data_IF_926319756930
#
_entry.id   IF_926319756930
#
_cell.length_a   1.000
_cell.length_b   1.000
_cell.length_c   1.000
_cell.angle_alpha   90.00
_cell.angle_beta   90.00
_cell.angle_gamma   90.00
#
_symmetry.space_group_name_H-M   'P 1'
#
loop_
_entity.id
_entity.type
_entity.pdbx_description
1 polymer ?
#
# COMPACT_ATOMS: atom_id res chain seq x y z
N UNK A 1 -6.45 -12.40 -0.25
CA UNK A 1 -5.00 -12.57 -0.44
C UNK A 1 -4.92 -11.75 -1.76
N UNK A 2 -3.77 -11.43 -2.05
CA UNK A 2 -3.48 -10.79 -2.81
C UNK A 2 -4.26 -11.52 -4.55
N UNK A 3 -4.60 -9.76 -5.18
CA UNK A 3 -4.81 -10.88 -6.60
C UNK A 3 -4.51 -9.31 -7.87
N UNK A 4 -3.79 -9.44 -8.73
CA UNK A 4 -2.82 -9.31 -9.46
C UNK A 4 -3.89 -9.33 -10.84
N UNK A 5 -3.94 -8.19 -11.67
CA UNK A 5 -5.08 -8.25 -13.02
C UNK A 5 -3.71 -7.71 -14.27
N UNK A 6 -3.50 -8.25 -15.16
CA UNK A 6 -3.12 -7.42 -16.48
C UNK A 6 -3.53 -7.22 -17.07
N UNK A 7 -3.75 -5.97 -18.32
CA UNK A 7 -4.04 -5.06 -18.89
C UNK A 7 -4.68 -6.02 -20.01
N UNK A 8 -4.22 -7.62 -20.37
CA UNK A 8 -5.19 -8.19 -21.08
C UNK A 8 -6.42 -8.93 -20.31
N UNK A 9 -6.50 -8.62 -19.39
CA UNK A 9 -7.40 -9.48 -18.72
C UNK A 9 -7.16 -10.87 -17.75
N UNK A 10 -5.69 -11.04 -17.84
CA UNK A 10 -5.34 -12.52 -17.32
C UNK A 10 -4.88 -12.11 -15.95
N UNK A 11 -5.20 -12.91 -15.10
CA UNK A 11 -4.96 -12.78 -13.73
C UNK A 11 -4.24 -13.96 -12.83
N UNK A 12 -3.74 -13.49 -11.74
CA UNK A 12 -2.60 -14.25 -10.89
C UNK A 12 -3.11 -13.90 -9.27
N UNK A 13 -2.91 -14.85 -8.95
CA UNK A 13 -3.71 -14.97 -6.94
C UNK A 13 -2.15 -15.38 -6.02
N UNK A 14 -1.67 -16.22 -6.61
CA UNK A 14 -0.43 -16.72 -6.32
C UNK A 14 0.41 -16.10 -5.97
N UNK A 15 1.40 -16.02 -4.66
CA UNK A 15 2.05 -14.42 -4.23
C UNK A 15 3.12 -14.48 -5.19
N UNK A 16 3.90 -15.65 -5.43
CA UNK A 16 5.41 -15.69 -5.52
C UNK A 16 4.96 -15.99 -7.25
N UNK A 17 3.85 -16.03 -8.09
CA UNK A 17 3.55 -16.04 -9.20
C UNK A 17 3.24 -13.99 -9.55
N UNK A 18 2.49 -13.20 -8.67
CA UNK A 18 2.87 -11.97 -8.71
C UNK A 18 4.22 -11.40 -8.04
N UNK A 19 5.33 -11.83 -7.57
CA UNK A 19 6.26 -11.11 -7.33
C UNK A 19 7.21 -11.28 -8.74
N UNK A 20 7.15 -12.64 -9.01
CA UNK A 20 7.94 -12.75 -10.35
C UNK A 20 7.29 -11.89 -11.48
N UNK A 21 5.90 -11.25 -11.49
CA UNK A 21 5.54 -10.23 -12.54
C UNK A 21 6.14 -9.34 -12.27
N UNK A 22 6.13 -8.67 -11.14
CA UNK A 22 6.78 -7.12 -10.31
C UNK A 22 8.05 -7.10 -10.42
N UNK A 23 8.64 -8.27 -10.53
CA UNK A 23 10.25 -8.25 -10.15
C UNK A 23 11.15 -7.42 -11.60
N UNK A 24 10.27 -7.28 -12.73
CA UNK A 24 11.07 -5.93 -13.79
C UNK A 24 10.90 -4.80 -13.57
N UNK A 25 9.98 -4.57 -12.18
CA UNK A 25 10.10 -3.36 -11.59
C UNK A 25 10.33 -3.11 -10.39
N UNK A 26 11.06 -3.85 -9.60
CA UNK A 26 11.41 -4.07 -8.77
C UNK A 26 10.81 -4.04 -7.58
N UNK A 27 9.56 -3.89 -7.69
CA UNK A 27 8.51 -4.09 -6.26
C UNK A 27 8.61 -5.29 -6.01
N UNK A 28 8.24 -5.26 -4.24
CA UNK A 28 8.46 -6.56 -3.68
C UNK A 28 7.11 -6.59 -2.97
N UNK A 29 6.75 -7.64 -3.13
CA UNK A 29 5.44 -8.22 -2.40
C UNK A 29 5.46 -9.39 -1.09
N UNK A 30 5.23 -9.08 -0.05
CA UNK A 30 5.24 -10.96 0.04
C UNK A 30 3.90 -10.82 1.47
N UNK A 31 3.60 -11.82 2.24
CA UNK A 31 2.93 -11.89 3.36
C UNK A 31 3.68 -11.24 4.71
N UNK A 32 2.72 -10.91 5.10
CA UNK A 32 3.50 -10.38 6.74
C UNK A 32 2.60 -10.24 7.75
N UNK A 33 2.19 -11.46 7.94
CA UNK A 33 1.05 -11.81 8.81
C UNK A 33 1.33 -11.08 10.30
N UNK A 34 0.15 -10.43 10.96
CA UNK A 34 0.10 -10.37 12.21
C UNK A 34 0.09 -11.33 13.43
N UNK A 35 0.69 -10.94 14.36
CA UNK A 35 1.07 -11.26 15.48
C UNK A 35 -0.46 -11.72 16.09
N UNK A 36 -0.75 -12.74 16.76
CA UNK A 36 -2.10 -12.47 18.03
C UNK A 36 -2.10 -11.74 18.86
N UNK A 37 -2.85 -10.84 18.87
CA UNK A 37 -3.52 -9.86 20.23
C UNK A 37 -4.49 -8.85 19.84
N UNK A 38 -5.13 -9.74 20.48
CA UNK A 38 -6.65 -9.75 20.94
C UNK A 38 -6.86 -7.62 21.12
N UNK A 39 -6.14 -7.29 21.12
CA UNK A 39 -6.17 -6.06 22.10
C UNK A 39 -6.34 -4.92 20.34
N UNK A 40 -5.23 -5.51 19.85
CA UNK A 40 -5.07 -4.68 18.48
C UNK A 40 -5.71 -5.16 17.64
N UNK A 41 -6.58 -6.53 17.31
CA UNK A 41 -7.62 -7.08 16.40
C UNK A 41 -8.91 -6.39 17.17
N UNK A 42 -9.23 -5.57 17.94
CA UNK A 42 -10.39 -4.64 18.65
C UNK A 42 -10.30 -3.45 18.33
N UNK A 43 -8.78 -3.12 18.47
CA UNK A 43 -8.62 -1.73 17.75
C UNK A 43 -8.74 -1.51 15.79
N UNK A 44 -8.37 -2.74 15.29
CA UNK A 44 -8.66 -2.39 13.78
C UNK A 44 -10.10 -2.62 13.18
N UNK A 45 -10.73 -3.09 14.68
CA UNK A 45 -12.49 -3.55 13.95
C UNK A 45 -12.78 -2.08 14.40
N UNK A 46 -12.21 -0.86 14.89
CA UNK A 46 -12.97 0.33 14.56
C UNK A 46 -12.80 0.73 13.18
N UNK A 47 -13.89 1.90 12.85
CA UNK A 47 -13.67 2.57 12.24
C UNK A 47 -12.84 3.95 12.32
N UNK A 48 -13.28 4.42 13.64
CA UNK A 48 -12.47 5.54 14.17
C UNK A 48 -11.66 5.45 14.96
N UNK A 49 -9.84 6.28 14.79
CA UNK A 49 -9.26 5.66 15.79
C UNK A 49 -8.35 7.48 16.60
N UNK A 50 -8.67 7.18 17.66
CA UNK A 50 -7.53 8.15 18.05
C UNK A 50 -6.32 8.12 18.23
N UNK A 51 -5.45 8.99 18.45
CA UNK A 51 -4.28 9.42 18.39
C UNK A 51 -3.71 8.10 19.31
N UNK A 52 -4.02 7.86 20.57
CA UNK A 52 -3.86 6.70 21.57
C UNK A 52 -3.76 5.62 21.18
N UNK A 53 -4.80 4.96 20.62
CA UNK A 53 -5.21 3.88 20.11
C UNK A 53 -4.53 3.68 18.55
N UNK A 54 -4.00 4.68 17.78
CA UNK A 54 -2.57 4.11 17.00
C UNK A 54 -1.65 4.29 17.29
N UNK A 55 -0.71 5.24 18.36
CA UNK A 55 -0.26 4.59 19.13
C UNK A 55 -0.05 3.04 19.56
N UNK A 56 -1.00 2.49 20.33
CA UNK A 56 -0.84 1.31 20.63
C UNK A 56 -0.84 0.21 19.94
N UNK A 57 -1.59 0.53 18.37
CA UNK A 57 -1.39 -0.16 16.99
C UNK A 57 0.34 -0.23 16.96
N UNK A 58 0.46 0.84 16.27
CA UNK A 58 1.83 1.32 16.03
C UNK A 58 3.11 0.34 16.73
N UNK A 59 2.91 0.39 18.25
CA UNK A 59 4.03 -0.29 18.94
C UNK A 59 3.75 -1.82 18.73
N UNK A 60 2.24 -2.60 18.68
CA UNK A 60 2.64 -3.53 18.21
C UNK A 60 3.45 -4.01 16.99
N UNK A 61 3.67 -3.14 15.83
CA UNK A 61 4.49 -3.37 14.83
C UNK A 61 5.62 -2.92 15.30
N UNK A 62 5.94 -2.45 15.86
CA UNK A 62 7.94 -2.00 16.15
C UNK A 62 8.86 -2.98 15.96
N UNK A 63 8.72 -4.25 15.73
CA UNK A 63 9.50 -5.41 15.61
C UNK A 63 9.94 -5.17 14.30
N UNK A 64 8.32 -5.20 13.20
CA UNK A 64 8.30 -5.20 11.56
C UNK A 64 8.87 -3.63 11.17
N UNK A 65 8.77 -2.41 11.92
CA UNK A 65 9.56 -1.28 12.05
C UNK A 65 10.99 -1.16 11.93
N UNK A 66 11.21 -1.73 12.82
CA UNK A 66 13.23 -1.93 13.34
C UNK A 66 13.29 -2.74 11.98
N UNK A 67 12.81 -3.75 11.25
CA UNK A 67 12.94 -4.59 10.37
C UNK A 67 13.17 -3.80 9.43
N UNK A 68 12.67 -3.10 8.86
CA UNK A 68 12.26 -2.36 7.48
C UNK A 68 12.90 -0.89 7.94
N UNK A 69 13.55 -0.43 8.75
CA UNK A 69 14.40 0.84 9.19
C UNK A 69 15.93 0.05 8.82
N UNK A 70 16.33 -1.49 9.09
CA UNK A 70 17.55 -2.20 9.17
C UNK A 70 17.99 -2.16 7.57
N UNK A 71 16.81 -2.77 6.87
CA UNK A 71 16.97 -3.44 5.72
C UNK A 71 16.49 -2.15 4.60
N UNK A 72 15.99 -1.06 4.59
CA UNK A 72 15.82 -0.36 3.82
C UNK A 72 15.74 1.45 4.41
N UNK A 73 15.97 1.63 5.34
CA UNK A 73 16.74 3.28 6.09
C UNK A 73 15.27 3.38 6.51
N UNK A 74 14.07 3.24 6.71
CA UNK A 74 13.18 3.54 7.07
C UNK A 74 13.25 4.37 8.12
N UNK A 75 13.31 5.55 8.58
CA UNK A 75 13.18 6.75 9.90
C UNK A 75 12.03 6.80 10.88
N UNK A 76 11.08 6.63 10.00
CA UNK A 76 8.90 6.64 10.85
C UNK A 76 8.45 6.07 10.21
N UNK A 77 7.47 5.79 11.03
CA UNK A 77 6.25 5.04 10.56
C UNK A 77 5.03 5.83 10.81
N UNK A 78 3.69 5.91 10.18
CA UNK A 78 2.43 6.31 10.68
C UNK A 78 1.40 5.18 10.56
N UNK A 79 0.07 5.12 11.00
CA UNK A 79 -0.78 4.16 11.10
C UNK A 79 -2.12 5.18 9.83
N UNK A 80 -2.10 4.49 8.40
CA UNK A 80 -3.11 5.37 8.04
C UNK A 80 -4.30 4.56 7.79
N UNK A 81 -5.65 5.38 8.46
CA UNK A 81 -6.75 5.02 9.14
C UNK A 81 -7.62 5.72 7.41
N UNK A 82 -8.39 4.79 7.02
CA UNK A 82 -9.45 5.40 5.76
C UNK A 82 -10.99 4.37 6.28
N UNK A 83 -11.57 5.06 5.91
CA UNK A 83 -13.44 4.44 6.00
C UNK A 83 -13.97 5.81 5.17
N UNK A 84 -14.97 5.55 4.91
CA UNK A 84 -15.73 6.19 3.56
C UNK A 84 -16.57 7.54 4.14
N UNK A 85 -16.40 7.76 5.68
CA UNK A 85 -16.33 8.89 6.49
C UNK A 85 -15.10 10.16 6.67
N UNK A 86 -14.24 9.10 5.89
CA UNK A 86 -13.06 10.05 6.34
C UNK A 86 -12.77 11.06 5.39
N UNK A 87 -12.51 12.63 5.36
CA UNK A 87 -12.08 13.92 5.00
C UNK A 87 -11.29 13.58 3.69
N UNK A 88 -10.16 12.13 4.41
CA UNK A 88 -8.72 12.29 3.50
C UNK A 88 -9.45 11.19 2.49
N UNK A 89 -10.28 10.48 2.26
CA UNK A 89 -10.80 9.91 1.11
C UNK A 89 -11.05 10.34 -0.27
N UNK A 90 -11.65 12.17 0.28
CA UNK A 90 -11.52 12.59 -1.56
C UNK A 90 -10.48 12.99 -2.13
N UNK A 91 -9.42 13.11 -1.20
CA UNK A 91 -8.23 13.72 -1.31
C UNK A 91 -7.30 12.52 -2.09
N UNK A 92 -7.77 11.83 -1.86
CA UNK A 92 -7.09 10.20 -1.77
C UNK A 92 -7.77 9.88 -3.54
N UNK A 93 -9.14 9.89 -3.67
CA UNK A 93 -9.78 9.22 -4.73
C UNK A 93 -9.39 10.50 -5.91
N UNK A 94 -8.99 11.71 -5.84
CA UNK A 94 -9.10 12.45 -7.07
C UNK A 94 -7.14 13.07 -7.34
N UNK A 95 -6.48 12.77 -6.24
CA UNK A 95 -5.04 12.80 -6.56
C UNK A 95 -4.32 11.27 -6.93
N UNK A 96 -3.92 10.28 -5.49
CA UNK A 96 -3.42 9.06 -5.78
C UNK A 96 -4.18 8.25 -6.94
N UNK A 97 -5.35 7.86 -7.60
CA UNK A 97 -5.94 7.71 -8.53
C UNK A 97 -5.16 8.34 -10.03
N UNK A 98 -4.10 9.27 -9.74
CA UNK A 98 -3.65 9.34 -11.07
C UNK A 98 -1.86 8.62 -11.30
N UNK A 99 -1.37 8.31 -12.03
CA UNK A 99 0.15 8.03 -12.50
C UNK A 99 1.01 9.12 -11.78
N UNK A 100 1.52 8.67 -11.20
CA UNK A 100 2.54 9.29 -10.66
C UNK A 100 3.95 8.60 -10.02
N UNK A 101 4.58 9.46 -9.48
CA UNK A 101 6.26 8.97 -9.35
C UNK A 101 6.75 9.62 -7.68
N UNK A 102 7.66 8.57 -7.04
CA UNK A 102 8.32 9.49 -5.56
C UNK A 102 9.30 9.21 -6.04
N UNK A 103 10.34 10.51 -5.06
CA UNK A 103 12.09 10.20 -4.93
C UNK A 103 12.38 9.14 -4.04
N UNK A 104 11.23 8.74 -3.57
CA UNK A 104 11.78 7.97 -2.04
C UNK A 104 10.86 6.41 -2.09
N UNK A 105 11.48 5.00 -1.97
CA UNK A 105 10.58 4.20 -2.01
C UNK A 105 9.11 4.13 -0.87
N UNK A 106 8.01 3.47 -1.40
CA UNK A 106 6.72 3.34 -0.33
C UNK A 106 6.75 2.03 -0.45
N UNK A 107 6.74 1.88 1.03
CA UNK A 107 6.40 0.68 1.86
C UNK A 107 5.03 0.16 2.67
N UNK A 108 4.21 -0.11 2.05
CA UNK A 108 2.87 -0.37 3.04
C UNK A 108 2.96 -1.66 3.51
N UNK A 109 2.20 -1.96 4.85
CA UNK A 109 1.67 -3.07 5.41
C UNK A 109 0.22 -3.22 5.82
N UNK A 110 -0.57 -3.84 4.94
CA UNK A 110 -2.13 -3.75 5.27
C UNK A 110 -2.55 -4.28 6.56
N UNK A 111 -3.15 -3.52 7.58
CA UNK A 111 -3.65 -4.69 8.70
C UNK A 111 -4.91 -4.87 8.25
N UNK A 112 -5.36 -4.00 7.78
CA UNK A 112 -7.14 -4.42 8.07
C UNK A 112 -7.91 -3.61 6.44
N UNK A 113 -8.90 -3.90 5.71
CA UNK A 113 -9.41 -3.51 4.24
C UNK A 113 -8.79 -4.13 3.50
N UNK A 114 -8.55 -2.99 2.00
CA UNK A 114 -8.23 -3.44 1.13
C UNK A 114 -7.88 -2.85 0.10
N UNK A 115 -6.87 -2.22 -0.99
CA UNK A 115 -7.01 -1.38 -1.50
C UNK A 115 -5.92 -1.77 -3.05
N UNK A 116 -5.72 -0.99 -3.98
CA UNK A 116 -5.08 -0.86 -5.44
C UNK A 116 -4.22 -0.38 -5.84
N UNK A 117 -3.35 -1.02 -5.72
CA UNK A 117 -2.04 -0.34 -6.70
C UNK A 117 -1.80 -0.85 -8.56
N UNK A 118 -1.62 0.29 -8.49
CA UNK A 118 -1.69 -0.27 -10.08
C UNK A 118 -0.28 0.65 -10.90
N UNK A 119 0.32 -0.59 -11.68
CA UNK A 119 1.92 -0.25 -12.05
C UNK A 119 2.30 0.15 -13.50
N UNK A 120 3.05 0.89 -14.01
CA UNK A 120 3.20 0.55 -15.37
C UNK A 120 4.29 0.45 -15.59
N UNK A 121 4.56 -1.20 -16.55
CA UNK A 121 6.01 -1.29 -17.39
C UNK A 121 6.50 -0.94 -18.34
N UNK A 122 7.91 -1.03 -18.28
CA UNK A 122 8.83 -0.05 -18.93
C UNK A 122 7.99 -0.50 -20.73
N UNK A 123 7.76 -0.91 -20.89
CA UNK A 123 7.11 -1.37 -22.20
C UNK A 123 5.99 -0.33 -22.59
N UNK A 124 5.20 -0.24 -21.24
CA UNK A 124 3.87 0.80 -21.00
C UNK A 124 2.18 0.01 -21.19
N UNK A 125 2.53 -0.92 -20.49
CA UNK A 125 1.63 -1.97 -20.55
C UNK A 125 1.37 -1.82 -18.98
N UNK A 126 0.09 -1.92 -18.53
CA UNK A 126 -0.15 -1.72 -17.53
C UNK A 126 -1.23 -2.85 -16.54
N UNK A 127 -1.13 -3.00 -15.34
CA UNK A 127 -1.51 -3.87 -14.65
C UNK A 127 -2.13 -3.16 -13.00
N UNK A 128 -2.69 -4.05 -12.06
CA UNK A 128 -3.45 -3.86 -11.00
C UNK A 128 -3.21 -4.75 -10.44
N UNK A 129 -3.12 -4.55 -9.24
CA UNK A 129 -2.61 -5.54 -7.93
C UNK A 129 -3.31 -5.05 -6.95
N UNK A 130 -4.69 -5.84 -6.50
CA UNK A 130 -5.24 -5.89 -4.98
C UNK A 130 -4.90 -6.40 -3.77
N UNK A 131 -4.38 -5.62 -2.74
CA UNK A 131 -3.86 -6.24 -1.65
C UNK A 131 -4.85 -6.29 -0.29
N UNK A 132 -4.34 -7.02 0.60
CA UNK A 132 -5.94 -7.33 1.38
C UNK A 132 -4.83 -7.33 2.78
N UNK A 133 -5.32 -7.43 3.63
CA UNK A 133 -4.88 -7.46 5.17
C UNK A 133 -4.10 -8.58 5.51
N UNK A 134 -2.56 -8.47 6.35
CA UNK A 134 -1.55 -9.73 6.13
C UNK A 134 -0.59 -9.43 5.01
N UNK A 135 -0.50 -8.44 4.05
CA UNK A 135 0.00 -8.12 2.61
C UNK A 135 0.93 -6.87 3.06
N UNK A 136 2.53 -7.14 2.38
CA UNK A 136 3.03 -5.81 2.18
C UNK A 136 3.32 -5.67 0.88
N UNK A 137 3.87 -4.33 0.60
CA UNK A 137 3.93 -3.83 -0.57
C UNK A 137 5.21 -3.08 -0.52
N UNK A 138 6.48 -3.49 -1.61
CA UNK A 138 7.60 -2.04 -1.13
C UNK A 138 7.69 -1.62 -2.72
N UNK A 139 7.40 -0.21 -3.02
CA UNK A 139 7.57 0.21 -4.72
C UNK A 139 8.98 0.76 -4.53
N UNK A 140 9.59 0.79 -5.13
CA UNK A 140 11.14 1.26 -5.57
C UNK A 140 10.48 3.07 -5.48
N UNK A 141 11.85 3.93 -5.66
CA UNK A 141 11.60 5.11 -5.83
C UNK A 141 11.55 5.45 -7.06
N UNK A 142 11.09 6.08 -7.70
CA UNK A 142 10.77 6.39 -9.05
C UNK A 142 9.95 5.53 -9.96
N UNK A 143 9.27 4.20 -9.63
CA UNK A 143 8.38 3.70 -10.02
C UNK A 143 6.99 4.53 -10.28
N UNK A 144 6.61 4.13 -11.86
CA UNK A 144 5.49 5.24 -12.03
C UNK A 144 4.25 4.14 -11.29
N UNK A 145 3.51 4.66 -11.15
CA UNK A 145 2.14 3.71 -10.27
C UNK A 145 1.37 4.62 -9.95
N UNK A 146 -0.17 4.14 -9.84
CA UNK A 146 -1.07 5.01 -8.56
C UNK A 146 -1.66 4.18 -7.71
N UNK A 147 -2.43 4.78 -7.11
CA UNK A 147 -3.34 4.13 -6.06
C UNK A 147 -4.50 4.36 -5.98
N UNK A 148 -5.80 3.71 -5.41
CA UNK A 148 -7.39 3.59 -4.78
C UNK A 148 -7.63 2.71 -3.88
N UNK A 149 -9.07 3.17 -2.97
CA UNK A 149 -9.58 1.92 -2.59
C UNK A 149 -10.13 1.32 -3.36
N UNK A 150 -10.37 -0.02 -2.70
CA UNK A 150 -11.91 -0.37 -3.79
C UNK A 150 -13.42 0.05 -3.04
N UNK A 151 -14.54 -0.45 -4.07
CA UNK A 151 -15.49 0.18 -3.25
C UNK A 151 -15.81 -0.02 -1.52
N UNK A 152 -15.44 -0.96 -0.90
CA UNK A 152 -15.60 -0.99 0.52
C UNK A 152 -15.02 0.40 1.02
N UNK A 153 -13.94 1.42 0.72
CA UNK A 153 -13.51 2.37 1.01
C UNK A 153 -13.28 2.02 2.32
N UNK A 154 -12.39 1.13 2.95
CA UNK A 154 -11.89 0.94 4.30
C UNK A 154 -10.39 0.22 3.86
N UNK A 155 -9.50 0.78 4.94
CA UNK A 155 -8.08 0.65 4.78
C UNK A 155 -7.42 1.02 6.02
N UNK A 156 -6.84 0.49 7.32
CA UNK A 156 -5.63 0.80 7.78
C UNK A 156 -4.16 -0.18 7.75
N UNK A 157 -3.53 0.48 7.28
CA UNK A 157 -1.74 0.28 7.36
C UNK A 157 -0.93 0.99 7.36
N UNK A 158 -0.18 0.01 7.80
CA UNK A 158 1.50 1.38 8.46
C UNK A 158 1.88 1.72 7.08
N UNK A 159 2.31 2.46 7.02
CA UNK A 159 3.34 3.68 6.18
C UNK A 159 4.41 3.84 6.87
N UNK A 160 5.72 3.18 6.19
CA UNK A 160 6.83 2.99 6.47
C UNK A 160 7.54 4.10 5.74
N UNK A 161 8.23 4.96 6.43
CA UNK A 161 9.02 6.88 5.15
C UNK A 161 10.63 6.46 5.35
N UNK A 162 11.38 6.48 4.43
CA UNK A 162 12.66 7.00 4.40
C UNK A 162 13.17 8.30 4.40
N UNK A 163 12.21 9.04 4.62
CA UNK A 163 12.50 11.05 4.38
C UNK A 163 11.62 11.79 5.51
N UNK A 164 11.86 12.49 5.75
CA UNK A 164 11.19 13.41 6.76
C UNK A 164 9.82 13.97 5.80
N UNK A 165 10.15 13.82 4.71
CA UNK A 165 9.07 14.61 3.67
C UNK A 165 7.92 13.81 3.19
N UNK A 166 7.95 12.08 3.45
CA UNK A 166 7.28 11.29 3.01
C UNK A 166 7.23 10.85 1.44
N UNK A 167 6.20 10.70 1.28
CA UNK A 167 5.80 10.21 -0.23
C UNK A 167 4.65 11.69 -0.75
N UNK A 168 5.84 12.33 -1.65
CA UNK A 168 5.38 13.53 -2.54
C UNK A 168 5.06 13.19 -3.92
N UNK A 169 4.18 13.34 -4.20
CA UNK A 169 3.82 12.65 -6.05
C UNK A 169 4.38 13.42 -6.65
N UNK A 170 4.88 13.00 -7.94
CA UNK A 170 5.58 14.22 -9.17
C UNK A 170 4.47 12.95 -10.60
N UNK A 171 3.10 13.72 -10.55
CA UNK A 171 2.40 13.40 -11.67
C UNK A 171 2.83 13.50 -12.85
N UNK A 172 2.97 12.46 -13.23
CA UNK A 172 3.32 12.10 -14.77
C UNK A 172 2.09 12.04 -16.11
N UNK A 173 0.76 11.84 -15.76
CA UNK A 173 0.01 12.45 -16.42
C UNK A 173 -0.73 10.95 -17.57
N UNK A 174 0.11 9.93 -17.30
CA UNK A 174 0.24 9.00 -18.24
C UNK A 174 -1.76 7.95 -18.18
N UNK A 175 -2.05 8.18 -19.34
CA UNK A 175 -3.52 7.68 -18.96
C UNK A 175 -3.73 6.35 -19.05
N UNK A 176 -4.46 5.98 -17.80
CA UNK A 176 -4.78 4.77 -17.88
C UNK A 176 -5.91 4.09 -18.69
N UNK A 177 -5.39 2.49 -18.72
CA UNK A 177 -6.11 1.50 -19.82
C UNK A 177 -7.03 0.65 -19.34
N UNK A 178 -6.49 0.44 -17.84
CA UNK A 178 -7.08 -0.50 -17.15
C UNK A 178 -8.23 0.31 -16.31
N UNK A 179 -9.73 0.29 -16.29
CA UNK A 179 -10.52 0.78 -15.97
C UNK A 179 -10.80 0.09 -14.52
N UNK A 180 -11.03 0.84 -13.70
CA UNK A 180 -11.27 0.48 -12.07
C UNK A 180 -12.59 0.39 -11.92
#
# INVERSE_FOLDING_TARGET
MAVMQLENGRTYRDIGAIASQLAVLNVQIDRLPMRENPAVRELLAQDILNVTEKQQILAAFQSEFEQFKRADGCQWCDLKVLHAGSQQIYALMTQSNRTHTHTDAEVLHILAGECVFGFVYPNGSQVQLMLQAEEYIKVPANTEHWFYLTPSLYLKAVQYYTTAQGWVPQYTNRKLKIKN
#
